data_IF_713017590521
#
_entry.id   IF_713017590521
#
_cell.length_a   1.000
_cell.length_b   1.000
_cell.length_c   1.000
_cell.angle_alpha   90.00
_cell.angle_beta   90.00
_cell.angle_gamma   90.00
#
_symmetry.space_group_name_H-M   'P 1'
#
loop_
_entity.id
_entity.type
_entity.pdbx_description
1 polymer ?
#
# COMPACT_ATOMS: atom_id res chain seq x y z
N UNK A 1 2.06 21.84 26.50
CA UNK A 1 1.65 20.05 26.83
C UNK A 1 1.91 19.57 25.97
N UNK A 2 2.67 19.17 24.47
CA UNK A 2 2.16 18.75 23.54
C UNK A 2 2.78 18.01 23.18
N UNK A 3 2.35 17.11 22.62
CA UNK A 3 2.93 15.92 22.49
C UNK A 3 2.84 15.63 21.07
N UNK A 4 3.95 15.20 19.93
CA UNK A 4 4.03 15.66 18.86
C UNK A 4 4.33 13.70 18.39
N UNK A 5 3.18 13.34 17.89
CA UNK A 5 2.82 11.70 17.51
C UNK A 5 4.14 11.67 16.01
N UNK A 6 5.41 11.58 16.11
CA UNK A 6 6.07 10.61 15.06
C UNK A 6 5.40 9.71 14.21
N UNK A 7 5.43 10.75 13.15
CA UNK A 7 4.69 8.98 11.93
C UNK A 7 6.24 8.27 11.53
N UNK A 8 6.27 7.22 11.73
CA UNK A 8 7.14 6.29 12.09
C UNK A 8 7.03 6.41 9.49
N UNK A 9 7.45 7.10 9.20
CA UNK A 9 7.91 7.13 7.53
C UNK A 9 8.83 5.82 7.47
N UNK A 10 8.01 4.75 6.69
CA UNK A 10 8.37 3.16 6.11
C UNK A 10 9.57 4.57 4.91
N UNK A 11 10.67 4.44 5.40
CA UNK A 11 11.80 4.71 3.98
C UNK A 11 11.42 3.41 2.81
N UNK A 12 10.61 3.75 2.45
CA UNK A 12 10.90 3.53 0.74
C UNK A 12 12.22 3.73 0.25
N UNK A 13 13.32 2.78 0.13
CA UNK A 13 14.31 3.68 -0.12
C UNK A 13 14.02 3.72 -1.84
N UNK A 14 14.38 5.37 -2.28
CA UNK A 14 13.91 5.15 -3.26
C UNK A 14 15.55 5.09 -3.95
N UNK A 15 15.26 4.17 -4.81
CA UNK A 15 17.09 3.35 -5.29
C UNK A 15 17.08 4.63 -6.20
N UNK A 16 18.07 5.51 -5.89
CA UNK A 16 18.60 6.40 -6.45
C UNK A 16 19.49 5.81 -7.82
N UNK A 17 18.66 6.33 -8.80
CA UNK A 17 19.06 5.90 -10.23
C UNK A 17 19.85 6.15 -10.28
N UNK A 18 21.30 5.81 -10.91
CA UNK A 18 22.58 7.08 -11.33
C UNK A 18 21.91 7.37 -13.41
N UNK A 19 21.93 8.60 -13.19
CA UNK A 19 21.57 9.50 -14.25
C UNK A 19 23.04 9.03 -15.27
N UNK A 20 23.23 8.24 -16.56
CA UNK A 20 23.84 8.26 -17.35
C UNK A 20 24.15 9.33 -18.53
N UNK A 21 25.64 10.10 -18.91
CA UNK A 21 25.43 10.75 -19.94
C UNK A 21 25.47 10.11 -21.11
N UNK A 22 24.21 10.86 -21.89
CA UNK A 22 23.95 10.57 -23.59
C UNK A 22 25.04 10.09 -24.36
N UNK A 23 25.49 8.97 -25.12
CA UNK A 23 26.14 8.78 -25.87
C UNK A 23 27.90 8.17 -24.98
N UNK A 24 27.92 8.54 -23.87
CA UNK A 24 29.52 7.90 -23.10
C UNK A 24 29.39 6.57 -22.76
N UNK A 25 30.14 5.99 -23.37
CA UNK A 25 30.38 4.45 -23.48
C UNK A 25 30.76 4.19 -21.47
N UNK A 26 29.94 2.94 -21.40
CA UNK A 26 30.10 2.30 -19.82
C UNK A 26 30.10 1.13 -19.69
N UNK A 27 30.73 0.36 -19.03
CA UNK A 27 30.93 -1.02 -18.48
C UNK A 27 30.25 -0.79 -16.80
N UNK A 28 29.33 -2.05 -16.57
CA UNK A 28 28.52 -2.16 -15.44
C UNK A 28 28.83 -3.44 -14.66
N UNK A 29 29.23 -3.84 -13.91
CA UNK A 29 29.54 -5.05 -13.19
C UNK A 29 28.48 -4.99 -12.11
N UNK A 30 27.65 -6.29 -12.15
CA UNK A 30 26.49 -5.92 -10.89
C UNK A 30 25.78 -7.25 -10.90
N UNK A 31 24.55 -6.64 -9.96
CA UNK A 31 23.72 -8.03 -10.18
C UNK A 31 22.39 -7.52 -10.53
N UNK A 32 21.43 -8.04 -11.45
CA UNK A 32 20.13 -7.95 -11.25
C UNK A 32 19.36 -7.78 -10.21
N UNK A 33 18.83 -6.52 -9.46
CA UNK A 33 18.05 -6.24 -8.04
C UNK A 33 16.86 -6.26 -8.48
N UNK A 34 16.25 -5.49 -10.33
CA UNK A 34 14.87 -5.74 -10.23
C UNK A 34 14.54 -5.57 -12.22
N UNK A 35 13.62 -6.19 -12.57
CA UNK A 35 13.17 -6.48 -14.08
C UNK A 35 11.98 -5.88 -14.00
N UNK A 36 12.02 -4.57 -14.98
CA UNK A 36 10.87 -3.93 -15.43
C UNK A 36 10.00 -4.32 -16.34
N UNK A 37 11.14 -4.72 -17.40
CA UNK A 37 10.63 -5.47 -18.41
C UNK A 37 11.33 -6.58 -19.06
N UNK A 38 11.06 -7.57 -20.09
CA UNK A 38 12.05 -8.95 -20.78
C UNK A 38 13.24 -7.69 -21.51
N UNK A 39 13.56 -6.58 -21.85
CA UNK A 39 14.35 -5.67 -22.05
C UNK A 39 14.99 -4.65 -21.30
N UNK A 40 14.39 -4.39 -19.75
CA UNK A 40 14.51 -3.33 -19.13
C UNK A 40 14.98 -3.61 -18.12
N UNK A 41 16.02 -3.60 -17.35
CA UNK A 41 16.16 -4.05 -15.41
C UNK A 41 17.38 -3.36 -15.34
N UNK A 42 17.37 -3.54 -13.96
CA UNK A 42 17.96 -2.27 -12.54
C UNK A 42 19.06 -2.95 -12.11
N UNK A 43 20.07 -2.78 -12.64
CA UNK A 43 21.20 -3.74 -12.12
C UNK A 43 22.50 -2.66 -10.81
N UNK A 44 22.45 -3.18 -9.80
CA UNK A 44 23.32 -2.64 -8.75
C UNK A 44 24.90 -3.02 -8.74
N UNK A 45 25.45 -2.40 -8.78
CA UNK A 45 27.25 -2.03 -8.91
C UNK A 45 27.63 -2.72 -7.62
N UNK A 46 28.79 -2.81 -7.25
CA UNK A 46 29.21 -3.44 -5.71
C UNK A 46 29.27 -1.96 -4.83
N UNK A 47 29.40 -0.70 -5.19
CA UNK A 47 29.44 0.16 -4.61
C UNK A 47 27.64 0.56 -4.26
N UNK A 48 26.69 0.11 -4.13
CA UNK A 48 25.44 -0.10 -4.20
C UNK A 48 24.52 0.75 -5.11
N UNK A 49 25.27 1.61 -5.99
CA UNK A 49 24.40 2.48 -6.95
C UNK A 49 23.64 1.86 -8.32
N UNK A 50 22.06 2.38 -8.32
CA UNK A 50 21.70 1.04 -9.12
C UNK A 50 21.62 1.94 -10.37
N UNK A 51 21.41 1.43 -11.18
CA UNK A 51 21.06 1.83 -13.00
C UNK A 51 20.14 1.14 -14.11
N UNK A 52 19.82 1.64 -14.51
CA UNK A 52 18.76 1.20 -15.11
C UNK A 52 19.30 1.06 -16.95
N UNK A 53 19.14 -0.27 -17.30
CA UNK A 53 19.54 -1.12 -18.18
C UNK A 53 18.75 -1.07 -19.09
N UNK A 54 18.76 -0.71 -20.35
CA UNK A 54 18.23 -1.26 -21.62
C UNK A 54 18.39 -2.12 -22.79
N UNK A 55 18.38 -3.54 -23.10
CA UNK A 55 18.89 -4.12 -24.19
C UNK A 55 18.59 -3.81 -25.59
N UNK A 56 19.28 -3.33 -26.24
CA UNK A 56 19.44 -2.91 -27.40
C UNK A 56 19.07 -3.63 -28.70
N UNK A 57 18.17 -3.89 -29.33
CA UNK A 57 17.66 -4.99 -30.24
C UNK A 57 19.30 -6.25 -30.94
N UNK A 58 20.45 -5.30 -31.39
CA UNK A 58 21.42 -5.81 -31.38
C UNK A 58 22.27 -6.70 -30.41
N UNK A 59 21.80 -6.61 -28.90
CA UNK A 59 22.98 -6.66 -27.90
C UNK A 59 23.82 -8.11 -28.22
N UNK A 60 24.42 -8.18 -27.84
CA UNK A 60 25.09 -9.45 -28.09
C UNK A 60 25.16 -10.07 -26.33
N UNK A 61 24.04 -10.87 -26.16
CA UNK A 61 23.97 -11.54 -24.29
C UNK A 61 24.54 -13.29 -24.76
N UNK A 62 25.64 -13.05 -23.75
CA UNK A 62 26.41 -14.36 -24.01
C UNK A 62 26.87 -14.67 -22.47
N UNK A 63 26.76 -16.35 -22.19
CA UNK A 63 27.58 -16.79 -20.75
C UNK A 63 28.84 -16.62 -21.24
N UNK A 64 30.10 -16.24 -20.21
CA UNK A 64 31.07 -17.16 -20.12
C UNK A 64 31.46 -18.76 -20.54
N UNK A 65 32.46 -18.58 -21.67
CA UNK A 65 33.04 -20.45 -21.45
C UNK A 65 34.28 -19.79 -21.18
N UNK A 66 34.82 -21.31 -20.47
CA UNK A 66 36.05 -21.91 -20.15
C UNK A 66 36.89 -22.20 -21.24
N UNK A 67 36.43 -22.70 -22.35
CA UNK A 67 36.62 -22.81 -24.08
C UNK A 67 35.78 -22.90 -25.20
N UNK A 68 36.08 -21.54 -25.47
CA UNK A 68 34.91 -21.13 -27.00
C UNK A 68 34.26 -20.22 -26.82
N UNK A 69 33.91 -19.24 -27.65
CA UNK A 69 32.58 -18.60 -27.94
C UNK A 69 31.65 -19.11 -27.32
N UNK A 70 31.11 -18.37 -26.12
CA UNK A 70 29.99 -19.04 -25.09
C UNK A 70 28.49 -18.59 -25.46
N UNK A 71 27.66 -19.65 -25.16
CA UNK A 71 26.20 -19.54 -25.56
C UNK A 71 25.55 -18.46 -25.61
N UNK A 72 24.72 -18.18 -26.75
CA UNK A 72 24.22 -16.89 -26.41
C UNK A 72 22.37 -17.27 -25.85
N UNK A 73 21.81 -16.13 -25.25
CA UNK A 73 21.22 -16.00 -24.82
C UNK A 73 20.07 -15.29 -25.01
N UNK A 74 19.03 -15.64 -24.83
CA UNK A 74 17.58 -14.29 -25.00
C UNK A 74 17.72 -13.68 -23.78
N UNK A 75 17.19 -12.37 -24.23
CA UNK A 75 17.43 -10.74 -22.90
C UNK A 75 16.22 -11.66 -21.84
N UNK A 76 14.94 -12.41 -22.04
CA UNK A 76 14.02 -12.95 -21.73
C UNK A 76 14.72 -14.30 -20.32
N UNK A 77 16.13 -14.67 -20.64
CA UNK A 77 16.47 -15.40 -19.53
C UNK A 77 17.22 -14.84 -18.49
N UNK A 78 17.41 -13.53 -18.38
CA UNK A 78 17.90 -12.65 -17.49
C UNK A 78 17.10 -12.76 -16.14
N UNK A 79 17.30 -12.95 -15.34
CA UNK A 79 16.38 -12.99 -14.12
C UNK A 79 17.19 -11.89 -12.89
N UNK A 80 16.54 -11.75 -12.06
CA UNK A 80 16.93 -10.67 -10.75
C UNK A 80 18.00 -11.79 -10.14
N UNK A 81 18.96 -11.17 -9.23
CA UNK A 81 20.10 -12.18 -8.29
C UNK A 81 20.66 -12.11 -9.39
N UNK A 82 20.87 -12.50 -11.13
CA UNK A 82 21.81 -12.20 -11.68
C UNK A 82 22.69 -11.40 -11.88
N UNK A 83 24.46 -12.10 -11.13
CA UNK A 83 25.35 -10.91 -11.72
C UNK A 83 25.81 -11.24 -12.55
N UNK A 84 25.82 -9.68 -13.43
CA UNK A 84 26.66 -9.57 -14.95
C UNK A 84 27.20 -8.52 -15.20
N UNK A 85 27.57 -8.59 -16.13
CA UNK A 85 28.53 -7.41 -17.03
C UNK A 85 27.74 -6.47 -17.98
N UNK A 86 27.50 -5.27 -18.11
CA UNK A 86 26.73 -4.76 -18.99
C UNK A 86 27.74 -3.71 -19.60
N UNK A 87 28.09 -3.88 -21.04
CA UNK A 87 28.40 -3.20 -21.61
C UNK A 87 27.54 -2.33 -22.87
N UNK A 88 27.34 -1.15 -22.64
CA UNK A 88 26.96 -0.28 -23.47
C UNK A 88 27.02 1.73 -23.63
N UNK A 89 25.87 2.52 -23.86
CA UNK A 89 26.14 4.08 -23.80
C UNK A 89 24.76 4.30 -23.00
N UNK A 90 25.35 5.50 -22.31
CA UNK A 90 23.96 6.10 -21.73
C UNK A 90 23.10 6.85 -23.27
N UNK A 91 22.05 6.52 -23.01
CA UNK A 91 20.90 7.06 -23.78
C UNK A 91 19.96 8.19 -23.09
N UNK A 92 19.46 8.89 -23.88
CA UNK A 92 18.33 10.50 -23.27
C UNK A 92 17.74 10.74 -22.06
N UNK A 93 17.43 9.07 -21.75
CA UNK A 93 16.84 9.15 -20.58
C UNK A 93 17.79 8.70 -19.31
N UNK A 94 19.17 8.72 -19.33
CA UNK A 94 19.74 8.58 -18.65
C UNK A 94 19.71 7.13 -18.15
N UNK A 95 19.62 6.12 -18.93
CA UNK A 95 19.84 4.89 -18.83
C UNK A 95 20.50 4.26 -19.36
N UNK A 96 21.56 3.08 -19.32
CA UNK A 96 22.12 2.29 -19.82
C UNK A 96 21.93 1.14 -21.29
N UNK A 97 21.85 1.64 -22.69
CA UNK A 97 21.61 1.30 -23.76
C UNK A 97 22.70 0.20 -23.98
N UNK A 98 21.89 -1.26 -23.59
CA UNK A 98 23.30 -1.97 -23.44
C UNK A 98 23.33 -2.95 -24.93
N UNK A 99 24.44 -3.28 -25.22
CA UNK A 99 25.21 -3.74 -26.35
C UNK A 99 25.84 -5.04 -26.21
N UNK A 100 26.32 -4.96 -25.37
CA UNK A 100 26.78 -6.19 -24.88
C UNK A 100 26.79 -6.69 -23.28
N UNK A 101 26.08 -8.38 -23.32
CA UNK A 101 25.92 -8.38 -21.93
C UNK A 101 26.43 -10.16 -21.91
N UNK A 102 27.61 -9.82 -20.68
CA UNK A 102 28.49 -11.15 -20.13
C UNK A 102 28.15 -11.67 -19.00
N UNK A 103 27.98 -12.79 -18.72
CA UNK A 103 27.57 -13.96 -17.02
C UNK A 103 27.97 -14.77 -17.28
N UNK A 104 28.46 -15.50 -15.88
CA UNK A 104 29.35 -16.64 -15.92
C UNK A 104 27.39 -17.86 -15.99
N UNK A 105 27.82 -18.80 -16.58
CA UNK A 105 26.72 -20.35 -16.70
C UNK A 105 25.98 -20.57 -15.20
N UNK A 106 26.87 -20.77 -13.82
CA UNK A 106 26.64 -20.99 -13.02
C UNK A 106 25.94 -20.13 -11.83
N UNK A 107 25.93 -18.62 -12.31
CA UNK A 107 25.73 -17.03 -12.17
C UNK A 107 24.11 -17.55 -12.46
N UNK A 108 23.64 -17.76 -13.70
CA UNK A 108 22.42 -18.07 -14.11
C UNK A 108 21.82 -18.71 -13.49
N UNK A 109 22.22 -20.33 -13.13
CA UNK A 109 21.59 -21.34 -12.73
C UNK A 109 20.96 -21.06 -11.02
N UNK A 110 21.97 -20.61 -10.59
CA UNK A 110 22.03 -19.56 -8.74
C UNK A 110 21.11 -18.81 -9.04
N UNK A 111 20.65 -17.80 -9.77
CA UNK A 111 19.75 -16.59 -9.77
C UNK A 111 18.68 -17.22 -10.09
N UNK A 112 18.21 -17.90 -11.11
CA UNK A 112 16.90 -18.68 -11.23
C UNK A 112 16.37 -19.59 -10.23
N UNK A 113 17.05 -20.32 -9.78
CA UNK A 113 16.84 -20.78 -8.28
C UNK A 113 16.06 -20.22 -7.51
N UNK A 114 16.72 -19.04 -7.52
CA UNK A 114 15.99 -17.68 -6.22
C UNK A 114 14.80 -17.33 -6.75
N UNK A 115 15.20 -17.35 -8.25
CA UNK A 115 13.61 -16.58 -8.19
C UNK A 115 12.42 -16.96 -8.29
N UNK A 116 12.50 -18.73 -8.72
CA UNK A 116 11.61 -19.74 -8.59
C UNK A 116 10.82 -19.48 -7.57
N UNK A 117 11.60 -19.23 -6.20
CA UNK A 117 11.36 -18.86 -5.11
C UNK A 117 10.77 -17.64 -4.27
N UNK A 118 10.94 -16.88 -5.25
CA UNK A 118 10.64 -15.55 -4.62
C UNK A 118 9.41 -14.51 -5.27
N UNK A 119 9.46 -15.33 -6.72
CA UNK A 119 8.11 -15.01 -6.91
C UNK A 119 6.76 -15.81 -6.87
N UNK A 120 6.57 -16.49 -5.83
CA UNK A 120 5.58 -17.09 -5.22
C UNK A 120 5.23 -16.05 -4.25
N UNK A 121 6.34 -15.85 -3.41
CA UNK A 121 6.26 -14.83 -2.17
C UNK A 121 5.71 -13.51 -2.31
N UNK A 122 6.22 -13.33 -3.87
CA UNK A 122 5.69 -11.34 -3.92
C UNK A 122 4.52 -11.73 -4.07
N UNK A 123 3.94 -12.66 -4.98
CA UNK A 123 2.54 -13.20 -5.36
C UNK A 123 1.68 -13.06 -3.97
N UNK A 124 2.32 -13.93 -2.88
CA UNK A 124 1.59 -13.87 -1.74
C UNK A 124 1.68 -12.49 -0.65
N UNK A 125 2.15 -11.52 -1.10
CA UNK A 125 2.85 -10.72 -0.41
C UNK A 125 1.60 -9.85 -0.62
N UNK A 126 1.78 -9.27 -2.06
CA UNK A 126 0.71 -8.37 -2.56
C UNK A 126 -1.00 -9.12 -2.19
N UNK A 127 -1.32 -10.10 -2.54
CA UNK A 127 -2.35 -10.53 -1.90
C UNK A 127 -2.93 -10.10 -0.41
N UNK A 128 -1.77 -10.65 0.30
CA UNK A 128 -1.79 -10.19 1.72
C UNK A 128 -2.09 -8.28 1.80
N UNK A 129 -1.54 -7.33 1.44
CA UNK A 129 -1.45 -6.72 1.40
C UNK A 129 -3.01 -6.19 0.46
N UNK A 130 -3.68 -6.37 -0.30
CA UNK A 130 -4.83 -6.36 -0.29
C UNK A 130 -5.92 -6.70 0.00
N UNK A 131 -5.72 -7.33 0.68
CA UNK A 131 -6.65 -8.24 2.21
C UNK A 131 -6.22 -7.08 3.26
N UNK A 132 -5.34 -7.07 3.97
CA UNK A 132 -4.97 -6.07 4.77
C UNK A 132 -5.73 -4.59 4.23
N UNK A 133 -5.50 -4.04 3.09
CA UNK A 133 -6.04 -2.77 2.48
C UNK A 133 -7.65 -2.93 2.69
N UNK A 134 -8.36 -4.33 2.18
CA UNK A 134 -10.01 -3.97 2.54
C UNK A 134 -10.43 -4.25 3.79
N UNK A 135 -9.38 -5.65 4.83
CA UNK A 135 -9.70 -4.83 6.35
C UNK A 135 -9.69 -3.83 6.89
N UNK A 136 -8.40 -2.96 6.57
CA UNK A 136 -8.32 -1.49 6.73
C UNK A 136 -10.07 -0.92 6.65
N UNK A 137 -10.24 -1.13 5.50
CA UNK A 137 -11.62 -0.13 5.00
C UNK A 137 -13.14 -0.57 5.72
N UNK A 138 -12.75 -2.06 6.12
CA UNK A 138 -14.23 -2.30 7.26
C UNK A 138 -13.99 -2.12 8.41
N UNK A 139 -12.68 -1.67 8.89
CA UNK A 139 -12.30 -1.21 10.68
C UNK A 139 -13.06 0.12 10.23
N UNK A 140 -12.70 1.15 8.81
CA UNK A 140 -13.06 2.61 9.04
C UNK A 140 -14.54 2.22 9.05
N UNK A 141 -15.27 1.61 8.29
CA UNK A 141 -16.93 1.42 8.15
C UNK A 141 -17.42 1.07 9.55
N UNK A 142 -16.93 0.30 9.95
CA UNK A 142 -17.17 -0.39 11.58
C UNK A 142 -17.08 0.70 12.64
N UNK A 143 -16.35 1.45 12.46
CA UNK A 143 -16.20 3.05 13.83
C UNK A 143 -17.19 3.79 13.10
N UNK A 144 -17.40 3.82 12.16
CA UNK A 144 -18.20 4.55 11.49
C UNK A 144 -20.00 4.42 11.94
N UNK A 145 -20.40 3.44 11.55
CA UNK A 145 -21.65 2.53 12.03
C UNK A 145 -21.48 2.79 13.65
N UNK A 146 -20.21 2.19 14.47
CA UNK A 146 -19.96 2.22 16.10
C UNK A 146 -20.45 3.38 16.54
N UNK A 147 -20.08 4.43 15.82
CA UNK A 147 -20.39 6.30 15.98
C UNK A 147 -21.41 6.75 16.17
N UNK A 148 -22.21 6.37 15.00
CA UNK A 148 -23.46 6.09 14.81
C UNK A 148 -24.57 5.67 15.65
N UNK A 149 -23.95 4.10 16.06
CA UNK A 149 -24.92 3.73 17.18
C UNK A 149 -25.34 4.44 18.01
N UNK A 150 -23.86 4.67 18.37
CA UNK A 150 -23.61 5.34 20.00
C UNK A 150 -24.14 6.95 19.89
N UNK A 151 -24.06 7.33 19.05
CA UNK A 151 -24.74 8.99 18.98
C UNK A 151 -26.40 8.67 18.97
N UNK A 152 -27.06 7.54 18.10
CA UNK A 152 -28.58 7.16 18.09
C UNK A 152 -28.93 6.57 19.17
N UNK A 153 -28.05 6.05 20.00
CA UNK A 153 -28.23 5.54 21.57
C UNK A 153 -28.51 6.83 22.26
N UNK A 154 -27.73 7.81 22.10
CA UNK A 154 -27.88 8.88 22.68
C UNK A 154 -28.55 9.40 22.76
N UNK A 155 -29.38 9.92 21.51
CA UNK A 155 -30.42 11.01 21.05
C UNK A 155 -31.61 10.07 21.99
N UNK A 156 -31.67 8.63 21.99
CA UNK A 156 -33.15 7.95 22.27
C UNK A 156 -32.94 8.10 23.62
N UNK A 157 -31.98 8.11 24.43
CA UNK A 157 -31.58 8.57 26.28
C UNK A 157 -32.41 9.34 26.00
N UNK A 158 -31.38 10.35 26.04
CA UNK A 158 -32.24 11.81 25.95
C UNK A 158 -33.65 11.90 25.91
N UNK A 159 -34.42 11.71 24.58
CA UNK A 159 -35.84 11.68 24.56
C UNK A 159 -36.52 10.38 25.30
N UNK A 160 -36.04 9.37 26.09
CA UNK A 160 -36.95 8.89 27.17
C UNK A 160 -36.86 9.68 28.12
N UNK A 161 -35.42 9.75 28.35
CA UNK A 161 -35.42 10.44 29.81
C UNK A 161 -36.22 11.88 29.81
N UNK A 162 -36.30 12.31 28.99
CA UNK A 162 -37.24 13.78 28.94
C UNK A 162 -39.10 13.33 28.75
N UNK A 163 -39.56 11.85 27.86
CA UNK A 163 -40.63 11.38 27.92
C UNK A 163 -40.96 10.98 29.39
N UNK A 164 -40.10 10.44 30.19
CA UNK A 164 -40.15 10.06 31.67
C UNK A 164 -40.71 11.03 32.67
N UNK A 165 -39.88 12.55 32.38
CA UNK A 165 -39.95 13.47 32.76
C UNK A 165 -41.36 14.57 32.72
N UNK A 166 -41.97 13.86 31.08
CA UNK A 166 -43.42 14.79 30.67
C UNK A 166 -44.45 13.82 31.47
N UNK A 167 -44.18 12.62 31.39
CA UNK A 167 -45.39 11.83 32.65
C UNK A 167 -45.43 11.66 33.97
N UNK A 168 -44.03 12.39 34.72
CA UNK A 168 -43.79 12.85 36.40
C UNK A 168 -45.05 13.58 36.34
N UNK A 169 -44.27 15.01 35.49
CA UNK A 169 -45.27 15.85 35.53
C UNK A 169 -46.39 16.00 35.47
N UNK A 170 -46.43 15.42 34.42
CA UNK A 170 -48.12 15.43 34.28
C UNK A 170 -48.90 14.04 35.31
N UNK A 171 -48.32 13.62 35.53
CA UNK A 171 -48.63 12.90 37.31
C UNK A 171 -49.36 13.40 38.43
N UNK A 172 -48.25 14.46 38.11
CA UNK A 172 -48.17 15.77 39.74
C UNK A 172 -49.39 16.22 39.65
N UNK A 173 -49.57 16.67 38.23
CA UNK A 173 -50.89 17.88 37.98
C UNK A 173 -52.06 16.98 38.45
N UNK A 174 -52.25 15.97 37.68
CA UNK A 174 -53.71 14.49 37.53
C UNK A 174 -53.73 14.47 39.12
N UNK A 175 -52.71 14.34 40.08
CA UNK A 175 -52.88 13.81 41.42
C UNK A 175 -53.20 15.49 42.09
N UNK A 176 -52.59 16.29 42.20
CA UNK A 176 -52.87 17.47 42.48
C UNK A 176 -54.21 18.41 42.33
N UNK A 177 -55.10 17.86 41.05
CA UNK A 177 -56.54 17.97 40.18
C UNK A 177 -57.44 17.18 41.61
N UNK A 178 -56.96 16.33 42.12
CA UNK A 178 -57.64 15.39 43.08
C UNK A 178 -57.57 16.21 44.92
N UNK A 179 -56.39 17.00 44.88
CA UNK A 179 -56.95 17.53 46.18
C UNK A 179 -56.88 18.96 45.58
N UNK A 180 -58.54 19.35 45.66
CA UNK A 180 -59.22 20.44 45.91
C UNK A 180 -59.96 21.12 47.01
N UNK A 181 -60.14 21.92 47.36
CA UNK A 181 -60.70 22.99 48.56
C UNK A 181 -61.78 23.29 47.67
N UNK A 182 -63.42 22.99 47.95
CA UNK A 182 -64.44 23.67 47.60
C UNK A 182 -64.29 25.29 48.25
N UNK A 183 -64.46 26.41 47.42
CA UNK A 183 -64.13 27.50 47.37
C UNK A 183 -65.39 28.20 47.86
N UNK A 184 -65.92 27.86 46.56
CA UNK A 184 -67.89 28.57 46.66
C UNK A 184 -68.31 27.40 46.15
N UNK A 185 -69.54 27.18 46.62
CA UNK A 185 -70.99 26.37 45.44
C UNK A 185 -71.72 27.58 44.77
N UNK A 186 -72.14 27.24 43.80
CA UNK A 186 -73.14 28.10 43.17
C UNK A 186 -74.67 26.97 42.81
N UNK A 187 -75.63 27.15 42.62
CA UNK A 187 -76.60 26.10 42.01
C UNK A 187 -76.95 27.11 40.77
N UNK A 188 -77.03 25.77 39.76
CA UNK A 188 -77.65 26.59 38.51
C UNK A 188 -78.83 25.68 38.09
N UNK A 189 -79.85 26.42 38.50
CA UNK A 189 -81.31 26.27 38.16
C UNK A 189 -81.82 26.20 36.85
N UNK A 190 -81.87 24.86 35.95
CA UNK A 190 -82.55 24.80 34.92
C UNK A 190 -83.79 25.00 34.78
N UNK A 191 -84.19 25.62 33.43
CA UNK A 191 -86.24 26.02 33.68
C UNK A 191 -86.54 24.72 32.99
N UNK A 192 -86.89 23.83 33.48
CA UNK A 192 -88.52 23.01 32.63
C UNK A 192 -89.28 23.48 32.16
#
# INVERSE_FOLDING_TARGET
MALAIGVVGTFAQDAQLRNLVNGQKYEIKGTIVSKEDDNTFIVRDTVGVDTRVVVSPNASIRANAFFGSGDRFPAASLVRGLNLEVEGRGDANGSLAATKIRFDKSNLQTAQSIDSRVTPAEERLTAAEENAKRVSGQIDELMAISNAARGGAKAAQETADAAVAGVNATNQRISALDEYVVQSTATVNFRV
#
